data_IF_332382329615
#
_entry.id   IF_332382329615
#
_cell.length_a   1.000
_cell.length_b   1.000
_cell.length_c   1.000
_cell.angle_alpha   90.00
_cell.angle_beta   90.00
_cell.angle_gamma   90.00
#
_symmetry.space_group_name_H-M   'P 1'
#
loop_
_entity.id
_entity.type
_entity.pdbx_description
1 polymer ?
#
# COMPACT_ATOMS: atom_id res chain seq x y z
N UNK A 1 40.14 -15.00 32.40
CA UNK A 1 39.54 -15.62 31.60
C UNK A 1 38.40 -15.36 30.66
N UNK A 2 38.43 -15.22 29.88
CA UNK A 2 37.15 -13.78 29.14
C UNK A 2 36.38 -14.48 28.03
N UNK A 3 35.64 -15.64 28.45
CA UNK A 3 34.54 -15.88 27.03
C UNK A 3 34.11 -15.17 26.26
N UNK A 4 34.60 -15.04 25.32
CA UNK A 4 33.56 -13.91 24.12
C UNK A 4 32.49 -14.85 23.61
N UNK A 5 30.92 -14.45 24.18
CA UNK A 5 30.16 -15.24 23.63
C UNK A 5 30.06 -14.80 21.91
N UNK A 6 30.28 -16.25 21.31
CA UNK A 6 30.25 -15.94 19.93
C UNK A 6 28.72 -15.94 19.56
N UNK A 7 28.23 -14.91 19.43
CA UNK A 7 26.51 -14.75 18.86
C UNK A 7 26.53 -15.56 17.41
N UNK A 8 26.03 -16.47 17.63
CA UNK A 8 26.05 -16.46 16.08
C UNK A 8 25.15 -15.93 15.00
N UNK A 9 25.47 -15.71 14.02
CA UNK A 9 24.41 -14.84 13.11
C UNK A 9 22.88 -14.97 12.82
N UNK A 10 22.78 -16.32 13.00
CA UNK A 10 21.61 -17.21 13.24
C UNK A 10 20.67 -16.44 14.47
N UNK A 11 21.16 -15.82 15.70
CA UNK A 11 20.59 -15.30 16.57
C UNK A 11 20.02 -13.62 16.51
N UNK A 12 20.88 -13.61 15.40
CA UNK A 12 20.70 -11.79 15.35
C UNK A 12 19.47 -12.13 14.39
N UNK A 13 19.32 -12.89 13.48
CA UNK A 13 18.03 -13.14 12.01
C UNK A 13 17.28 -13.38 13.17
N UNK A 14 17.27 -14.27 13.92
CA UNK A 14 15.83 -14.13 14.88
C UNK A 14 14.82 -13.79 15.48
N UNK A 15 15.95 -12.78 16.06
CA UNK A 15 15.60 -11.48 17.17
C UNK A 15 15.16 -10.39 16.00
N UNK A 16 15.30 -10.00 14.65
CA UNK A 16 15.00 -9.30 13.84
C UNK A 16 13.53 -9.65 13.08
N UNK A 17 13.40 -11.14 13.47
CA UNK A 17 11.83 -11.74 12.81
C UNK A 17 11.17 -11.92 13.86
N UNK A 18 11.66 -12.01 14.58
CA UNK A 18 10.40 -12.14 16.42
C UNK A 18 10.15 -10.85 16.59
N UNK A 19 10.76 -9.46 16.54
CA UNK A 19 9.93 -8.41 16.71
C UNK A 19 9.42 -7.52 15.61
N UNK A 20 9.91 -7.95 14.06
CA UNK A 20 8.28 -7.79 13.35
C UNK A 20 7.48 -8.49 13.27
N UNK A 21 6.78 -9.43 13.99
CA UNK A 21 5.46 -10.20 13.99
C UNK A 21 5.11 -9.26 15.15
N UNK A 22 5.40 -8.92 16.29
CA UNK A 22 4.92 -8.66 17.47
C UNK A 22 4.23 -7.02 17.21
N UNK A 23 5.03 -6.15 16.20
CA UNK A 23 3.88 -5.43 15.67
C UNK A 23 2.59 -5.47 15.24
N UNK A 24 2.53 -6.18 14.72
CA UNK A 24 0.77 -6.48 14.01
C UNK A 24 0.03 -7.21 14.91
N UNK A 25 0.47 -7.02 16.24
CA UNK A 25 -0.66 -7.74 18.02
C UNK A 25 -1.10 -6.10 18.46
N UNK A 26 -2.63 -6.93 17.95
CA UNK A 26 -3.07 -5.53 18.25
C UNK A 26 -3.35 -4.81 19.77
N UNK A 27 -2.19 -3.73 19.45
CA UNK A 27 -2.30 -2.79 20.45
C UNK A 27 -3.25 -1.99 21.51
N UNK A 28 -3.55 -1.21 22.16
CA UNK A 28 -4.80 -1.13 23.04
C UNK A 28 -5.80 -0.19 22.25
N UNK A 29 -4.98 0.51 21.28
CA UNK A 29 -6.33 0.96 19.84
C UNK A 29 -7.33 0.05 18.91
N UNK A 30 -6.71 -0.99 19.60
CA UNK A 30 -7.99 -2.22 19.27
C UNK A 30 -8.59 -2.59 20.33
N UNK A 31 -8.69 -2.33 21.60
CA UNK A 31 -9.45 -2.54 22.69
C UNK A 31 -10.63 -1.49 22.37
N UNK A 32 -11.51 -1.65 20.98
CA UNK A 32 -12.92 -0.91 20.89
C UNK A 32 -13.92 -1.09 22.22
N UNK A 33 -13.91 0.02 22.75
CA UNK A 33 -14.96 0.13 23.85
C UNK A 33 -15.81 -0.90 23.86
N UNK A 34 -16.41 -1.79 24.37
CA UNK A 34 -17.33 -2.58 24.82
C UNK A 34 -18.82 -1.77 23.88
N UNK A 35 -18.93 -2.06 22.80
CA UNK A 35 -20.01 -1.70 22.10
C UNK A 35 -21.36 -2.19 23.19
N UNK A 36 -21.71 -1.61 23.38
CA UNK A 36 -23.69 -1.46 24.08
C UNK A 36 -24.15 -2.44 23.02
N UNK A 37 -24.02 -3.87 22.95
CA UNK A 37 -24.85 -4.68 21.99
C UNK A 37 -26.29 -3.85 22.00
N UNK A 38 -27.29 -3.80 21.08
CA UNK A 38 -28.76 -3.48 20.51
C UNK A 38 -29.45 -3.35 22.11
N UNK A 39 -29.59 -2.54 22.85
CA UNK A 39 -30.06 -2.46 24.01
C UNK A 39 -31.58 -2.86 23.68
N UNK A 40 -31.95 -4.73 24.28
CA UNK A 40 -33.01 -4.94 24.12
C UNK A 40 -33.92 -4.15 24.51
N UNK A 41 -35.02 -2.72 23.81
CA UNK A 41 -35.58 -2.12 24.27
C UNK A 41 -36.78 -2.48 24.08
N UNK A 42 -37.48 -3.73 23.07
CA UNK A 42 -38.71 -4.19 22.73
C UNK A 42 -38.78 -3.47 21.48
N UNK A 43 -38.09 -1.98 21.20
CA UNK A 43 -38.32 -1.08 19.96
C UNK A 43 -37.51 -1.55 18.48
N UNK A 44 -37.61 -2.61 17.49
CA UNK A 44 -37.44 -2.79 16.95
C UNK A 44 -37.00 -1.50 15.93
N UNK A 45 -35.45 -0.57 15.18
CA UNK A 45 -35.29 -0.07 14.28
C UNK A 45 -36.42 -0.30 12.99
N UNK A 46 -36.98 0.90 12.78
CA UNK A 46 -37.67 0.71 11.70
C UNK A 46 -36.97 0.84 10.02
N UNK A 47 -36.93 0.04 9.81
CA UNK A 47 -35.79 0.20 8.32
C UNK A 47 -36.85 0.43 6.99
N UNK A 48 -38.33 1.02 7.55
CA UNK A 48 -39.10 1.41 6.17
C UNK A 48 -38.51 2.61 5.87
N UNK A 49 -38.16 3.53 6.87
CA UNK A 49 -37.60 4.90 6.12
C UNK A 49 -36.37 4.96 5.25
N UNK A 50 -36.80 4.72 4.04
CA UNK A 50 -35.45 4.60 2.94
C UNK A 50 -35.43 6.38 3.06
N UNK A 51 -33.75 7.00 3.29
CA UNK A 51 -33.51 8.57 3.38
C UNK A 51 -34.02 8.75 1.78
N UNK A 52 -34.80 9.35 1.34
CA UNK A 52 -34.88 10.25 -0.06
C UNK A 52 -33.64 10.16 -0.39
N UNK A 53 -33.17 9.39 -1.44
CA UNK A 53 -32.05 10.27 -1.67
C UNK A 53 -31.69 11.93 -2.13
N UNK A 54 -30.93 12.53 -1.85
CA UNK A 54 -31.16 13.83 -1.88
C UNK A 54 -30.27 14.04 -2.97
N UNK A 55 -31.78 13.88 -4.27
CA UNK A 55 -31.41 14.47 -5.36
C UNK A 55 -31.77 16.14 -5.50
N UNK A 56 -30.72 16.32 -5.24
CA UNK A 56 -30.51 17.89 -5.17
C UNK A 56 -29.72 18.46 -6.30
N UNK A 57 -30.54 18.52 -7.52
CA UNK A 57 -30.59 18.85 -9.13
C UNK A 57 -29.02 19.69 -9.10
N UNK A 58 -27.83 19.67 -9.68
CA UNK A 58 -26.82 20.75 -9.45
C UNK A 58 -27.62 21.77 -10.11
N UNK A 59 -27.03 23.06 -9.51
CA UNK A 59 -27.67 24.40 -10.11
C UNK A 59 -26.87 24.55 -11.84
N UNK A 60 -27.14 25.52 -12.98
CA UNK A 60 -26.85 25.56 -13.61
C UNK A 60 -25.08 26.33 -13.55
N UNK A 61 -25.27 27.06 -12.51
CA UNK A 61 -23.55 27.76 -11.90
C UNK A 61 -22.54 26.45 -11.12
N UNK A 62 -23.31 25.41 -10.35
CA UNK A 62 -22.41 24.50 -9.96
C UNK A 62 -21.83 23.54 -11.29
N UNK A 63 -22.52 23.21 -12.35
CA UNK A 63 -22.61 22.36 -13.43
C UNK A 63 -21.42 23.15 -14.35
N UNK A 64 -21.90 24.54 -14.84
CA UNK A 64 -20.54 25.29 -15.17
C UNK A 64 -18.96 24.82 -14.72
N UNK A 65 -18.98 24.95 -13.29
CA UNK A 65 -17.91 25.08 -12.61
C UNK A 65 -17.29 23.45 -12.40
N UNK A 66 -18.09 22.58 -12.42
CA UNK A 66 -17.87 20.69 -12.50
C UNK A 66 -17.31 20.86 -14.05
N UNK A 67 -18.11 21.80 -14.97
CA UNK A 67 -17.40 20.87 -16.28
C UNK A 67 -16.06 21.84 -16.46
N UNK A 68 -15.89 23.22 -16.04
CA UNK A 68 -14.56 23.68 -16.13
C UNK A 68 -13.62 23.28 -15.61
N UNK A 69 -14.03 22.89 -14.20
CA UNK A 69 -12.64 22.16 -13.55
C UNK A 69 -12.62 20.57 -14.04
N UNK A 70 -12.88 19.87 -14.32
CA UNK A 70 -13.40 18.55 -15.48
C UNK A 70 -12.02 18.52 -16.46
N UNK A 71 -12.53 19.87 -17.02
CA UNK A 71 -11.75 19.86 -18.40
C UNK A 71 -10.32 20.54 -18.34
N UNK A 72 -10.54 21.26 -16.99
CA UNK A 72 -8.90 21.25 -16.42
C UNK A 72 -8.30 20.21 -16.48
N UNK A 73 -8.49 19.70 -15.38
CA UNK A 73 -8.23 17.94 -15.46
C UNK A 73 -7.69 17.32 -16.47
N UNK A 74 -8.75 17.40 -17.36
CA UNK A 74 -8.59 16.33 -18.96
C UNK A 74 -7.26 16.88 -19.22
N UNK A 75 -6.86 18.22 -19.45
CA UNK A 75 -5.34 18.86 -19.99
C UNK A 75 -4.15 18.59 -19.17
N UNK A 76 -4.64 18.04 -17.82
CA UNK A 76 -3.50 17.80 -17.02
C UNK A 76 -3.09 16.64 -17.50
N UNK A 77 -4.11 15.42 -17.57
CA UNK A 77 -3.59 14.19 -17.71
C UNK A 77 -3.28 14.09 -19.28
N UNK A 78 -3.83 14.93 -20.40
CA UNK A 78 -3.24 14.76 -21.46
C UNK A 78 -1.92 15.31 -21.88
N UNK A 79 -1.45 16.50 -20.64
CA UNK A 79 0.20 17.02 -20.43
C UNK A 79 0.86 15.82 -20.37
N UNK A 80 0.37 14.46 -19.30
CA UNK A 80 1.27 13.67 -18.87
C UNK A 80 1.51 12.50 -20.36
N UNK A 81 2.70 13.07 -20.21
CA UNK A 81 3.24 11.86 -21.56
C UNK A 81 3.15 10.30 -20.92
N UNK A 82 2.39 9.59 -22.11
CA UNK A 82 2.41 8.72 -21.77
C UNK A 82 3.41 7.75 -22.04
N UNK A 83 3.03 7.18 -20.84
CA UNK A 83 4.34 5.73 -20.81
C UNK A 83 4.48 5.59 -21.77
N UNK A 84 6.01 5.13 -22.50
CA UNK A 84 6.08 4.87 -23.58
C UNK A 84 5.68 3.36 -23.97
N UNK A 85 4.84 3.03 -24.63
CA UNK A 85 4.29 1.64 -25.12
C UNK A 85 5.76 1.05 -25.75
N UNK A 86 6.32 0.30 -24.12
CA UNK A 86 7.28 -0.67 -24.26
C UNK A 86 6.99 -1.87 -25.32
N UNK A 87 7.01 -2.02 -26.56
CA UNK A 87 6.97 -3.08 -27.38
C UNK A 87 7.51 -3.97 -26.66
N UNK A 88 7.29 -5.36 -26.80
CA UNK A 88 7.80 -6.85 -25.74
C UNK A 88 8.80 -7.05 -26.50
N UNK A 89 9.45 -6.71 -27.44
CA UNK A 89 11.05 -6.35 -27.07
C UNK A 89 11.81 -5.78 -26.59
N UNK A 90 11.51 -4.44 -26.70
CA UNK A 90 11.78 -3.91 -25.19
C UNK A 90 11.53 -4.10 -23.78
N UNK A 91 10.54 -4.34 -23.61
CA UNK A 91 10.49 -5.48 -22.39
C UNK A 91 11.36 -6.62 -21.83
N UNK A 92 11.84 -7.29 -23.30
CA UNK A 92 12.36 -8.63 -23.11
C UNK A 92 14.14 -8.13 -23.10
N UNK A 93 14.53 -6.82 -23.93
CA UNK A 93 15.65 -6.39 -23.78
C UNK A 93 16.21 -5.58 -22.89
N UNK A 94 15.17 -5.26 -21.01
CA UNK A 94 15.36 -4.56 -20.30
C UNK A 94 15.47 -5.68 -19.18
N UNK A 95 14.82 -7.11 -19.61
CA UNK A 95 14.43 -8.24 -18.72
C UNK A 95 15.86 -8.64 -19.04
N UNK A 96 16.52 -8.78 -20.01
CA UNK A 96 17.89 -9.55 -19.95
C UNK A 96 19.13 -8.29 -19.42
N UNK A 97 19.03 -7.25 -19.31
CA UNK A 97 19.95 -6.17 -19.17
C UNK A 97 19.90 -6.47 -17.67
N UNK A 98 19.16 -6.46 -16.54
CA UNK A 98 18.65 -6.33 -15.68
C UNK A 98 18.81 -8.08 -15.14
N UNK A 99 19.15 -9.06 -15.67
CA UNK A 99 19.57 -10.27 -15.49
C UNK A 99 20.87 -10.55 -15.51
N UNK A 100 21.78 -9.92 -16.37
CA UNK A 100 23.07 -9.73 -16.66
C UNK A 100 23.96 -8.69 -15.42
N UNK A 101 23.21 -7.93 -14.98
CA UNK A 101 23.96 -6.64 -14.03
C UNK A 101 23.42 -7.21 -13.04
N UNK A 102 22.33 -8.20 -12.52
CA UNK A 102 22.26 -9.27 -11.22
C UNK A 102 23.50 -10.24 -11.12
N UNK A 103 23.34 -10.85 -12.34
CA UNK A 103 24.67 -11.60 -12.30
C UNK A 103 25.96 -11.07 -12.11
N UNK A 104 26.52 -9.93 -12.42
CA UNK A 104 27.69 -9.28 -12.34
C UNK A 104 27.65 -9.07 -10.54
N UNK A 105 26.27 -8.78 -10.53
CA UNK A 105 26.83 -7.98 -8.75
C UNK A 105 26.85 -9.25 -7.80
N UNK A 106 26.33 -10.42 -8.48
CA UNK A 106 26.52 -11.52 -7.60
C UNK A 106 28.20 -12.18 -7.71
N UNK A 107 28.44 -12.40 -8.99
CA UNK A 107 30.11 -12.22 -9.09
C UNK A 107 31.27 -11.58 -7.99
N UNK A 108 30.72 -10.00 -8.00
CA UNK A 108 31.31 -9.04 -7.06
C UNK A 108 31.27 -9.07 -5.74
N UNK A 109 29.98 -9.45 -5.04
CA UNK A 109 30.04 -10.52 -3.93
C UNK A 109 30.64 -11.70 -3.42
N UNK A 110 30.68 -12.74 -4.04
CA UNK A 110 31.10 -13.47 -4.34
C UNK A 110 32.76 -13.41 -3.88
N UNK A 111 33.60 -12.73 -5.02
CA UNK A 111 34.76 -12.57 -4.80
C UNK A 111 35.04 -11.38 -4.00
N UNK A 112 34.13 -10.14 -3.25
CA UNK A 112 34.04 -9.44 -2.19
C UNK A 112 34.67 -10.36 -0.93
N UNK A 113 33.16 -11.18 -0.44
CA UNK A 113 33.08 -12.07 0.45
C UNK A 113 33.72 -13.46 0.70
N UNK A 114 35.28 -13.63 -0.18
CA UNK A 114 35.93 -14.92 -0.08
C UNK A 114 37.60 -14.47 0.63
N UNK A 115 37.20 -12.74 1.62
CA UNK A 115 38.34 -12.55 1.76
C UNK A 115 38.07 -12.35 3.24
#
# INVERSE_FOLDING_TARGET
MSQRIRLSGRFILISLSLAGLTACAGGPEFQGAPQAGAANTGAWPTFGHMPKGATTQFTAQDTQNLKSELEADQRRQQAIPAPRATTGAQVNNVRKQVQEDAAKTLEEIEKTGSN
#
